data_IF_124851463368
#
_entry.id   IF_124851463368
#
_cell.length_a   1.000
_cell.length_b   1.000
_cell.length_c   1.000
_cell.angle_alpha   90.00
_cell.angle_beta   90.00
_cell.angle_gamma   90.00
#
_symmetry.space_group_name_H-M   'P 1'
#
loop_
_entity.id
_entity.type
_entity.pdbx_description
1 polymer ?
#
# COMPACT_ATOMS: atom_id res chain seq x y z
N UNK A 1 -65.45 9.90 -19.02
CA UNK A 1 -66.02 9.89 -17.93
C UNK A 1 -64.85 9.96 -16.99
N UNK A 2 -64.72 11.60 -16.34
CA UNK A 2 -63.29 11.39 -15.75
C UNK A 2 -63.92 11.02 -14.24
N UNK A 3 -63.37 10.19 -13.24
CA UNK A 3 -63.34 10.69 -11.74
C UNK A 3 -61.74 11.24 -11.63
N UNK A 4 -61.50 12.47 -10.67
CA UNK A 4 -60.04 13.02 -9.90
C UNK A 4 -60.72 12.73 -8.57
N UNK A 5 -60.12 12.19 -8.07
CA UNK A 5 -59.73 11.95 -6.50
C UNK A 5 -58.15 12.42 -5.87
N UNK A 6 -58.79 13.69 -5.27
CA UNK A 6 -57.73 14.54 -5.17
C UNK A 6 -57.26 13.84 -3.82
N UNK A 7 -55.84 13.77 -3.39
CA UNK A 7 -55.97 13.51 -2.10
C UNK A 7 -55.44 14.81 -1.43
N UNK A 8 -55.53 14.98 -0.19
CA UNK A 8 -55.41 15.72 0.80
C UNK A 8 -54.18 15.51 1.49
N UNK A 9 -53.23 16.39 1.78
CA UNK A 9 -52.29 16.52 2.17
C UNK A 9 -52.93 16.96 4.07
N UNK A 10 -52.57 16.04 4.89
CA UNK A 10 -52.44 16.87 6.29
C UNK A 10 -51.23 17.16 6.74
N UNK A 11 -51.59 18.74 7.20
CA UNK A 11 -50.93 19.38 7.71
C UNK A 11 -50.63 19.35 9.00
N UNK A 12 -49.58 19.00 9.36
CA UNK A 12 -48.92 18.84 11.02
C UNK A 12 -49.77 19.66 11.80
N UNK A 13 -50.00 20.29 12.62
CA UNK A 13 -50.67 21.41 13.33
C UNK A 13 -49.26 21.83 14.33
N UNK A 14 -48.06 21.33 14.35
CA UNK A 14 -47.06 21.45 15.27
C UNK A 14 -45.79 21.96 14.73
N UNK A 15 -45.89 22.40 13.40
CA UNK A 15 -45.04 22.46 12.44
C UNK A 15 -44.32 24.55 12.85
N UNK A 16 -43.39 24.72 13.39
CA UNK A 16 -43.25 26.11 13.08
C UNK A 16 -42.93 26.79 12.09
N UNK A 17 -43.48 28.11 12.45
CA UNK A 17 -43.60 28.62 10.99
C UNK A 17 -42.01 29.29 10.36
N UNK A 18 -42.10 29.51 9.05
CA UNK A 18 -41.02 30.02 8.90
C UNK A 18 -40.33 31.54 9.53
N UNK A 19 -41.52 32.24 9.64
CA UNK A 19 -41.45 33.37 10.03
C UNK A 19 -40.64 33.08 11.70
N UNK A 20 -41.37 32.30 12.94
CA UNK A 20 -40.49 31.82 14.20
C UNK A 20 -39.23 31.37 13.85
N UNK A 21 -38.96 30.59 12.83
CA UNK A 21 -37.45 30.44 12.80
C UNK A 21 -36.43 31.37 12.48
N UNK A 22 -36.78 32.59 11.93
CA UNK A 22 -36.08 33.49 11.64
C UNK A 22 -36.06 35.14 12.78
N UNK A 23 -36.94 34.87 13.91
CA UNK A 23 -36.57 35.65 14.95
C UNK A 23 -35.86 34.89 15.90
N UNK A 24 -35.82 33.14 16.29
CA UNK A 24 -35.51 32.73 16.54
C UNK A 24 -33.43 32.86 16.23
N UNK A 25 -33.31 32.66 15.13
CA UNK A 25 -31.53 32.93 14.54
C UNK A 25 -31.22 34.62 15.08
N UNK A 26 -32.22 35.66 15.15
CA UNK A 26 -32.26 37.06 15.72
C UNK A 26 -31.69 37.63 16.73
N UNK A 27 -31.95 36.42 17.61
CA UNK A 27 -31.67 36.61 19.43
C UNK A 27 -30.70 35.93 19.56
N UNK A 28 -29.99 35.07 18.90
CA UNK A 28 -28.74 34.44 19.46
C UNK A 28 -27.40 34.80 18.77
N UNK A 29 -27.63 36.01 18.39
CA UNK A 29 -26.21 36.85 17.29
C UNK A 29 -26.29 38.16 18.73
N UNK A 30 -26.78 38.56 19.38
CA UNK A 30 -26.28 39.73 20.42
C UNK A 30 -25.75 39.36 21.88
N UNK A 31 -25.08 37.97 21.74
CA UNK A 31 -24.66 37.56 23.20
C UNK A 31 -23.48 37.01 22.67
N UNK A 32 -22.08 38.10 23.60
CA UNK A 32 -20.68 38.22 23.80
C UNK A 32 -19.57 37.51 22.35
N UNK A 33 -19.64 39.04 21.92
CA UNK A 33 -17.70 38.95 21.36
C UNK A 33 -16.70 39.24 23.31
N UNK A 34 -16.51 37.70 23.26
CA UNK A 34 -15.38 38.12 24.35
C UNK A 34 -14.59 37.64 23.21
N UNK A 35 -13.66 38.47 22.91
CA UNK A 35 -12.42 38.73 22.13
C UNK A 35 -11.15 37.61 23.17
N UNK A 36 -11.52 35.92 22.87
CA UNK A 36 -10.56 35.20 23.63
C UNK A 36 -9.27 35.86 22.64
N UNK A 37 -8.15 36.08 23.33
CA UNK A 37 -7.36 36.35 22.99
C UNK A 37 -7.04 35.12 21.71
N UNK A 38 -6.57 35.20 20.56
CA UNK A 38 -6.35 34.29 19.63
C UNK A 38 -4.67 33.79 20.07
N UNK A 39 -4.82 32.79 20.85
CA UNK A 39 -3.36 32.28 21.18
C UNK A 39 -2.67 31.88 19.79
N UNK A 40 -1.88 32.11 19.17
CA UNK A 40 -1.20 31.91 18.22
C UNK A 40 -0.40 30.57 18.41
N UNK A 41 -1.55 29.59 18.11
CA UNK A 41 -1.01 28.21 17.63
C UNK A 41 0.42 28.14 17.18
N UNK A 42 0.87 28.18 17.93
CA UNK A 42 2.73 28.28 17.02
C UNK A 42 2.78 26.83 16.11
N UNK A 43 2.72 27.51 14.70
CA UNK A 43 2.70 26.43 14.07
C UNK A 43 3.50 25.24 14.08
N UNK A 44 2.95 23.95 14.56
CA UNK A 44 4.28 23.12 14.98
C UNK A 44 5.33 22.88 13.67
N UNK A 45 6.88 22.57 14.05
CA UNK A 45 7.32 22.27 13.23
C UNK A 45 7.40 21.52 12.29
N UNK A 46 7.46 21.48 10.90
CA UNK A 46 7.28 20.42 9.66
C UNK A 46 8.26 19.70 10.36
N UNK A 47 7.53 18.23 9.73
CA UNK A 47 8.62 16.97 9.78
C UNK A 47 9.56 17.12 8.34
N UNK A 48 10.71 17.33 8.36
CA UNK A 48 11.63 17.24 7.58
C UNK A 48 11.39 15.71 6.72
N UNK A 49 11.26 15.81 5.57
CA UNK A 49 11.18 14.33 5.22
C UNK A 49 12.44 14.52 4.03
N UNK A 50 13.09 13.55 3.52
CA UNK A 50 13.73 12.92 2.35
C UNK A 50 13.04 11.88 1.81
N UNK A 51 13.11 11.54 0.37
CA UNK A 51 12.44 11.02 -0.49
C UNK A 51 13.47 10.24 -0.94
N UNK A 52 13.77 9.01 -1.51
CA UNK A 52 14.78 8.41 -2.00
C UNK A 52 13.76 7.44 -3.15
N UNK A 53 13.59 7.69 -4.04
CA UNK A 53 13.51 7.31 -5.41
C UNK A 53 12.63 8.37 -5.95
N UNK A 54 12.94 9.11 -6.55
CA UNK A 54 12.16 10.23 -7.08
C UNK A 54 11.23 10.02 -8.54
N UNK A 55 11.34 8.89 -8.89
CA UNK A 55 10.43 9.05 -10.61
C UNK A 55 9.01 8.67 -10.56
N UNK A 56 8.40 8.24 -11.20
CA UNK A 56 6.78 8.69 -11.11
C UNK A 56 5.98 8.46 -9.85
N UNK A 57 6.09 7.35 -9.02
CA UNK A 57 5.29 6.91 -7.41
C UNK A 57 6.13 8.20 -6.54
N UNK A 58 7.59 8.29 -6.38
CA UNK A 58 8.23 9.23 -5.69
C UNK A 58 7.89 10.57 -5.67
N UNK A 59 7.87 10.70 -6.85
CA UNK A 59 7.50 12.41 -6.89
C UNK A 59 6.14 12.40 -7.04
N UNK A 60 5.42 11.40 -7.06
CA UNK A 60 3.72 11.56 -6.78
C UNK A 60 3.31 11.61 -5.28
N UNK A 61 3.98 10.78 -4.65
CA UNK A 61 3.92 10.33 -3.36
C UNK A 61 4.77 11.91 -2.39
N UNK A 62 5.82 12.30 -2.64
CA UNK A 62 6.55 13.91 -2.10
C UNK A 62 5.31 14.77 -2.57
N UNK A 63 4.38 14.59 -3.30
CA UNK A 63 3.58 15.95 -3.85
C UNK A 63 2.14 15.40 -2.63
N UNK A 64 1.78 13.85 -2.67
CA UNK A 64 0.78 13.80 -1.07
C UNK A 64 1.46 14.56 0.13
N UNK A 65 2.56 14.29 0.56
CA UNK A 65 3.20 14.81 1.35
C UNK A 65 3.37 16.10 1.88
N UNK A 66 3.33 16.75 0.70
CA UNK A 66 3.78 18.62 0.60
C UNK A 66 2.18 18.91 0.86
N UNK A 67 1.08 18.48 0.24
CA UNK A 67 0.09 18.79 0.04
C UNK A 67 -0.08 18.74 1.39
N UNK A 68 -0.23 17.27 2.36
CA UNK A 68 -0.91 17.45 3.84
C UNK A 68 -0.47 18.33 4.55
N UNK A 69 1.18 19.25 4.27
CA UNK A 69 0.87 20.64 5.10
C UNK A 69 1.36 20.73 6.12
N UNK A 70 2.17 19.56 6.71
CA UNK A 70 2.67 19.32 7.85
C UNK A 70 4.31 18.67 7.56
N UNK A 71 4.60 19.20 6.60
CA UNK A 71 5.84 17.88 5.96
C UNK A 71 6.36 19.15 5.09
N UNK A 72 8.15 18.96 5.46
CA UNK A 72 8.81 20.27 4.29
C UNK A 72 9.59 19.40 4.05
N UNK A 73 9.33 18.88 2.57
CA UNK A 73 10.22 18.14 1.19
C UNK A 73 11.75 18.77 1.58
N UNK A 74 12.29 18.31 2.51
CA UNK A 74 13.98 18.82 2.72
C UNK A 74 14.86 18.46 1.62
N UNK A 75 14.80 16.87 1.43
CA UNK A 75 16.05 16.52 0.46
C UNK A 75 15.49 14.96 -0.13
N UNK A 76 16.14 14.86 -1.30
CA UNK A 76 15.87 14.27 -2.53
C UNK A 76 16.80 13.60 -3.25
N UNK A 77 17.29 12.09 -2.81
CA UNK A 77 17.75 10.91 -3.77
C UNK A 77 17.08 9.95 -4.86
N UNK A 78 17.87 10.16 -5.72
CA UNK A 78 17.71 9.11 -6.88
C UNK A 78 18.71 8.70 -7.58
N UNK A 79 18.89 7.71 -8.80
CA UNK A 79 19.93 7.14 -9.05
C UNK A 79 20.32 7.81 -10.16
N UNK A 80 19.72 8.57 -10.84
CA UNK A 80 19.44 9.26 -11.79
C UNK A 80 19.36 11.04 -11.68
N UNK A 81 20.98 11.59 -11.68
CA UNK A 81 20.64 13.13 -11.81
C UNK A 81 19.12 13.52 -12.21
N UNK A 82 18.73 13.55 -13.28
CA UNK A 82 18.06 14.26 -14.29
C UNK A 82 16.34 14.37 -13.39
N UNK A 83 16.32 12.75 -12.89
CA UNK A 83 14.96 12.52 -12.38
C UNK A 83 14.91 13.19 -11.09
N UNK A 84 16.13 13.31 -10.11
CA UNK A 84 16.13 13.96 -9.00
C UNK A 84 16.50 15.80 -9.18
N UNK A 85 16.61 16.22 -10.09
CA UNK A 85 16.50 17.43 -10.19
C UNK A 85 14.73 18.07 -10.70
N UNK A 86 14.57 17.02 -11.51
CA UNK A 86 13.12 17.87 -12.15
C UNK A 86 12.16 17.23 -10.79
N UNK A 87 12.32 16.77 -9.99
CA UNK A 87 11.37 16.07 -8.66
C UNK A 87 11.68 17.53 -7.83
N UNK A 88 13.24 17.94 -7.78
CA UNK A 88 13.31 18.85 -7.04
C UNK A 88 13.04 20.30 -7.44
N UNK A 89 13.07 20.49 -9.11
CA UNK A 89 12.35 21.75 -9.80
C UNK A 89 10.56 21.82 -9.24
N UNK A 90 10.07 20.99 -9.61
CA UNK A 90 8.63 20.74 -9.24
C UNK A 90 7.88 20.38 -7.62
N UNK A 91 9.04 20.30 -6.55
CA UNK A 91 8.68 20.02 -5.24
C UNK A 91 9.31 21.44 -4.40
N UNK A 92 10.13 22.12 -5.41
CA UNK A 92 11.20 22.91 -4.61
C UNK A 92 11.63 23.31 -3.77
N UNK A 93 12.71 22.17 -3.79
CA UNK A 93 13.71 21.73 -3.32
C UNK A 93 15.40 22.43 -3.36
N UNK A 94 15.86 22.77 -2.42
CA UNK A 94 17.05 23.10 -2.59
C UNK A 94 18.19 22.30 -3.69
N UNK A 95 19.09 22.61 -4.58
CA UNK A 95 20.04 22.22 -5.33
C UNK A 95 20.74 21.11 -4.79
N UNK A 96 21.08 21.78 -3.70
CA UNK A 96 22.21 21.37 -2.55
C UNK A 96 22.01 19.93 -1.38
N UNK A 97 20.61 19.89 -1.66
CA UNK A 97 19.70 18.39 -0.97
C UNK A 97 19.07 17.76 -2.27
N UNK A 98 19.54 17.91 -3.40
CA UNK A 98 19.40 16.82 -4.54
C UNK A 98 20.32 16.37 -4.61
N UNK A 99 20.43 14.82 -4.50
CA UNK A 99 21.64 14.18 -4.49
C UNK A 99 21.32 13.08 -5.36
N UNK A 100 22.36 11.99 -5.97
CA UNK A 100 22.48 10.79 -7.19
C UNK A 100 23.19 10.21 -6.68
N UNK A 101 23.23 8.97 -7.49
CA UNK A 101 24.24 7.62 -7.47
C UNK A 101 23.62 6.60 -6.54
N UNK A 102 23.61 5.40 -6.80
CA UNK A 102 23.39 4.87 -5.60
C UNK A 102 23.93 4.53 -4.21
N UNK A 103 24.62 5.59 -3.87
CA UNK A 103 24.83 6.06 -2.47
C UNK A 103 24.45 7.48 -1.70
N UNK A 104 23.37 8.49 -3.09
CA UNK A 104 22.92 9.08 -2.70
C UNK A 104 22.27 9.41 -1.63
N UNK A 105 21.46 8.24 -1.18
CA UNK A 105 20.40 8.32 -0.01
C UNK A 105 21.37 8.14 1.23
N UNK A 106 22.62 7.94 1.77
CA UNK A 106 23.67 8.57 2.45
C UNK A 106 23.57 9.93 2.64
N UNK A 107 23.65 10.93 1.78
CA UNK A 107 24.05 12.25 1.90
C UNK A 107 22.62 12.37 1.91
N UNK A 108 21.08 11.83 1.89
CA UNK A 108 19.85 12.75 2.13
C UNK A 108 19.99 12.30 3.48
N UNK A 109 20.28 10.95 4.27
CA UNK A 109 19.83 11.11 5.89
C UNK A 109 20.97 11.86 6.51
N UNK A 110 22.11 11.97 6.31
CA UNK A 110 22.85 12.89 6.45
C UNK A 110 22.16 14.40 6.50
N UNK A 111 21.67 14.84 5.67
CA UNK A 111 21.01 16.14 5.44
C UNK A 111 20.19 16.71 6.39
N UNK A 112 19.98 16.13 7.41
CA UNK A 112 19.56 17.10 9.10
C UNK A 112 17.78 16.38 8.66
N UNK A 113 17.32 15.27 7.83
CA UNK A 113 15.77 15.08 7.62
C UNK A 113 15.27 14.26 9.64
N UNK A 114 14.12 14.09 9.42
CA UNK A 114 13.54 13.52 10.54
C UNK A 114 12.68 12.26 9.98
N UNK A 115 12.57 12.35 9.01
CA UNK A 115 11.73 10.93 8.26
C UNK A 115 11.92 10.35 6.81
N UNK A 116 12.00 9.28 6.56
CA UNK A 116 12.50 9.12 5.24
C UNK A 116 11.60 8.43 4.08
N UNK A 117 10.87 8.95 2.95
CA UNK A 117 9.94 7.84 2.04
C UNK A 117 10.96 7.26 1.27
N UNK A 118 10.58 6.28 1.26
CA UNK A 118 11.42 4.93 0.41
C UNK A 118 10.39 4.44 -0.41
N UNK A 119 11.27 4.58 -2.09
CA UNK A 119 9.86 4.49 -3.03
C UNK A 119 11.24 4.24 -4.44
N UNK A 120 12.16 3.57 -3.99
CA UNK A 120 13.15 3.06 -5.22
C UNK A 120 12.53 1.60 -5.39
N UNK A 121 13.10 0.79 -6.05
CA UNK A 121 13.12 -0.83 -6.85
C UNK A 121 13.36 -1.61 -5.14
N UNK A 122 12.58 -2.47 -4.84
CA UNK A 122 12.23 -3.16 -3.41
C UNK A 122 14.20 -4.11 -3.48
N UNK A 123 14.53 -4.28 -4.32
CA UNK A 123 16.31 -4.77 -4.30
C UNK A 123 16.72 -3.69 -3.06
N UNK A 124 16.50 -2.41 -3.25
CA UNK A 124 17.52 -1.20 -2.14
C UNK A 124 16.31 -1.27 -1.50
N UNK A 125 15.44 -2.08 -0.99
CA UNK A 125 14.73 -1.11 0.46
C UNK A 125 15.40 -1.82 1.78
N UNK A 126 16.23 -3.47 1.70
CA UNK A 126 16.35 -3.50 3.02
C UNK A 126 17.60 -2.65 3.59
N UNK A 127 18.42 -2.32 2.71
CA UNK A 127 19.53 -1.19 2.63
C UNK A 127 19.18 0.04 3.20
N UNK A 128 18.47 0.49 2.39
CA UNK A 128 18.07 1.91 2.79
C UNK A 128 17.29 1.94 4.20
N UNK A 129 15.93 1.21 4.36
CA UNK A 129 15.41 1.42 5.70
C UNK A 129 16.19 0.88 6.73
N UNK A 130 17.41 -0.21 6.56
CA UNK A 130 18.59 -0.18 7.93
C UNK A 130 19.46 1.04 8.18
N UNK A 131 20.02 1.64 7.11
CA UNK A 131 20.70 2.80 7.18
C UNK A 131 19.70 4.03 7.59
N UNK A 132 18.31 4.11 7.56
CA UNK A 132 17.59 5.21 8.25
C UNK A 132 17.33 5.17 9.14
N UNK A 133 17.02 3.88 9.67
CA UNK A 133 16.87 3.39 11.15
C UNK A 133 17.80 3.21 11.97
N UNK A 134 19.06 3.03 11.09
CA UNK A 134 20.72 3.28 12.00
C UNK A 134 20.73 4.56 12.36
N UNK A 135 20.05 5.57 11.46
CA UNK A 135 20.51 6.99 11.79
C UNK A 135 19.52 7.85 12.83
N UNK A 136 17.98 7.03 13.20
CA UNK A 136 17.53 7.04 13.97
C UNK A 136 16.12 7.77 13.66
N UNK A 137 15.76 7.66 12.20
CA UNK A 137 14.97 8.12 11.15
C UNK A 137 13.44 7.45 11.27
N UNK A 138 12.36 8.05 11.22
CA UNK A 138 11.22 7.53 10.82
C UNK A 138 11.13 6.94 9.53
N UNK A 139 10.61 6.33 9.20
CA UNK A 139 10.27 5.20 7.54
C UNK A 139 8.73 5.39 7.33
N UNK A 140 8.88 6.14 6.54
CA UNK A 140 7.67 4.83 5.25
C UNK A 140 8.06 4.67 4.41
N UNK A 141 7.25 3.17 3.89
CA UNK A 141 8.30 2.67 2.74
C UNK A 141 7.28 1.94 1.83
N UNK A 142 6.93 2.23 0.46
CA UNK A 142 6.37 1.87 -0.19
C UNK A 142 6.36 0.22 -0.20
N UNK A 143 5.48 -0.71 -0.83
CA UNK A 143 5.60 -2.68 -0.96
C UNK A 143 6.03 -2.69 -2.50
N UNK A 144 6.45 -3.70 -2.79
CA UNK A 144 7.04 -5.08 -1.74
C UNK A 144 8.11 -4.39 -0.43
N UNK A 145 8.14 -5.55 0.13
CA UNK A 145 9.68 -4.86 1.68
C UNK A 145 10.70 -5.52 1.07
N UNK A 146 10.78 -6.18 0.12
CA UNK A 146 11.70 -6.35 -0.41
C UNK A 146 11.68 -7.89 -1.59
N UNK A 147 12.62 -8.02 -2.42
CA UNK A 147 12.54 -9.12 -3.56
C UNK A 147 12.91 -10.65 -2.63
N UNK A 148 13.20 -10.74 -2.03
CA UNK A 148 14.04 -12.18 -1.82
C UNK A 148 13.36 -12.82 0.18
N UNK A 149 13.73 -13.66 0.39
CA UNK A 149 13.91 -14.08 1.97
C UNK A 149 14.49 -13.38 2.91
N UNK A 150 16.26 -13.04 2.35
CA UNK A 150 17.00 -12.43 3.29
C UNK A 150 16.59 -10.98 3.53
N UNK A 151 16.12 -10.33 2.59
CA UNK A 151 15.49 -8.82 2.46
C UNK A 151 14.23 -8.47 3.08
N UNK A 152 13.33 -9.46 3.29
CA UNK A 152 12.14 -9.95 4.12
C UNK A 152 12.79 -9.51 5.77
N UNK A 153 13.32 -10.13 5.89
CA UNK A 153 14.11 -10.43 7.51
C UNK A 153 14.89 -9.44 8.06
N UNK A 154 15.97 -8.66 6.54
CA UNK A 154 16.27 -7.30 6.99
C UNK A 154 15.10 -6.54 7.30
N UNK A 155 13.99 -6.24 6.53
CA UNK A 155 13.01 -5.84 6.92
C UNK A 155 12.51 -5.71 8.59
N UNK A 156 12.06 -6.70 8.58
CA UNK A 156 12.01 -7.70 9.93
C UNK A 156 12.58 -7.05 11.02
N UNK A 157 13.69 -6.81 11.05
CA UNK A 157 15.19 -6.46 11.93
C UNK A 157 15.36 -4.92 11.93
N UNK A 158 14.80 -4.09 10.75
CA UNK A 158 14.89 -2.98 11.32
C UNK A 158 13.84 -2.02 11.54
N UNK A 159 12.38 -2.78 11.67
CA UNK A 159 11.07 -2.46 12.07
C UNK A 159 11.27 -2.55 13.81
N UNK A 160 11.98 -3.62 14.12
CA UNK A 160 12.19 -3.88 15.42
C UNK A 160 13.06 -2.98 16.16
N UNK A 161 14.22 -2.64 15.45
CA UNK A 161 14.92 -1.59 15.61
C UNK A 161 14.26 -0.33 15.65
N UNK A 162 13.60 0.12 14.92
CA UNK A 162 12.54 1.52 14.65
C UNK A 162 11.73 1.35 15.63
N UNK A 163 11.21 0.20 16.58
CA UNK A 163 10.25 0.22 17.63
C UNK A 163 10.75 0.67 18.61
N UNK A 164 12.80 0.34 19.24
CA UNK A 164 13.35 0.17 20.16
C UNK A 164 13.65 1.53 20.06
N UNK A 165 13.98 2.62 19.29
CA UNK A 165 14.22 3.83 19.11
C UNK A 165 13.12 4.95 19.40
N UNK A 166 12.03 4.38 19.29
CA UNK A 166 10.73 4.88 19.13
C UNK A 166 10.40 5.68 18.58
N UNK A 167 11.02 4.68 17.31
CA UNK A 167 10.46 5.28 15.59
C UNK A 167 9.70 4.39 15.14
N UNK A 168 8.48 5.37 14.16
CA UNK A 168 7.71 4.70 13.29
C UNK A 168 8.14 3.69 12.35
N UNK A 169 7.90 3.04 11.60
CA UNK A 169 8.11 2.19 10.35
C UNK A 169 6.51 1.65 9.88
N UNK A 170 6.42 2.55 8.97
CA UNK A 170 4.86 2.59 8.32
C UNK A 170 4.98 2.05 7.13
N UNK A 171 4.36 1.03 6.39
CA UNK A 171 4.72 0.21 5.01
C UNK A 171 3.15 0.45 4.44
N UNK A 172 3.42 1.16 3.03
CA UNK A 172 1.96 1.62 2.33
C UNK A 172 1.38 1.04 1.81
N UNK A 173 0.49 0.39 2.41
CA UNK A 173 -0.51 -0.71 2.03
C UNK A 173 -2.20 0.22 1.62
N UNK A 174 -3.33 0.14 0.49
CA UNK A 174 -4.17 1.16 0.94
C UNK A 174 -5.53 0.60 1.12
N UNK A 175 -5.74 -0.75 1.01
CA UNK A 175 -6.80 -1.60 1.32
C UNK A 175 -7.24 -1.97 2.59
N UNK A 176 -6.47 -1.20 3.72
CA UNK A 176 -6.81 -1.55 5.04
C UNK A 176 -6.94 0.06 5.32
N UNK A 177 -6.96 0.62 4.68
CA UNK A 177 -7.49 2.20 4.75
C UNK A 177 -8.82 2.75 4.60
N UNK A 178 -9.47 1.67 4.25
CA UNK A 178 -10.55 2.00 3.07
C UNK A 178 -11.79 1.68 4.32
N UNK A 179 -12.90 2.71 4.43
CA UNK A 179 -13.86 2.79 5.66
C UNK A 179 -14.91 1.70 5.37
N UNK A 180 -14.94 0.87 4.12
CA UNK A 180 -15.76 0.44 4.20
C UNK A 180 -15.09 -1.45 4.06
N UNK A 181 -13.80 -1.42 3.18
CA UNK A 181 -13.31 -2.51 3.82
C UNK A 181 -12.65 -2.60 5.48
N UNK A 182 -12.48 -1.67 5.70
CA UNK A 182 -12.31 -1.94 7.48
C UNK A 182 -13.46 -2.42 8.19
N UNK A 183 -14.69 -1.85 7.99
CA UNK A 183 -15.71 -1.89 8.56
C UNK A 183 -16.49 -3.31 8.23
N UNK A 184 -16.60 -4.02 7.11
CA UNK A 184 -16.89 -5.12 6.91
C UNK A 184 -15.96 -6.08 7.17
N UNK A 185 -14.31 -6.09 7.97
CA UNK A 185 -13.48 -6.81 8.72
C UNK A 185 -13.61 -6.76 9.88
N UNK A 186 -14.07 -5.74 10.63
CA UNK A 186 -14.41 -5.99 11.56
C UNK A 186 -15.60 -6.72 12.11
N UNK A 187 -16.59 -6.53 11.11
CA UNK A 187 -18.04 -7.55 11.39
C UNK A 187 -17.65 -8.84 11.20
N UNK A 188 -16.63 -9.08 10.06
CA UNK A 188 -16.43 -10.90 9.64
C UNK A 188 -15.49 -11.14 11.00
N UNK A 189 -14.71 -10.43 11.80
CA UNK A 189 -14.01 -10.71 13.18
C UNK A 189 -14.76 -10.80 14.29
N UNK A 190 -15.72 -9.95 13.95
CA UNK A 190 -16.69 -9.87 15.47
C UNK A 190 -17.80 -11.21 15.26
N UNK A 191 -17.85 -12.39 14.56
CA UNK A 191 -18.34 -13.79 14.26
C UNK A 191 -19.34 -13.15 12.87
N UNK A 192 -19.47 -12.28 12.03
CA UNK A 192 -20.02 -12.13 11.21
C UNK A 192 -19.81 -13.00 10.08
N UNK A 193 -18.68 -14.11 10.21
CA UNK A 193 -17.72 -14.75 9.36
C UNK A 193 -18.41 -15.85 9.18
N UNK A 194 -17.95 -16.47 10.57
CA UNK A 194 -18.47 -17.50 10.92
C UNK A 194 -17.06 -18.87 10.56
N UNK A 195 -17.21 -19.96 9.85
CA UNK A 195 -16.06 -20.86 9.66
C UNK A 195 -15.66 -20.54 8.06
N UNK A 196 -14.28 -19.84 8.05
CA UNK A 196 -13.84 -19.75 6.67
C UNK A 196 -13.02 -21.42 6.49
N UNK A 197 -13.64 -21.64 5.07
CA UNK A 197 -13.30 -22.46 4.14
C UNK A 197 -12.40 -22.48 2.67
N UNK A 198 -12.26 -21.32 2.37
CA UNK A 198 -11.87 -21.38 1.02
C UNK A 198 -11.44 -19.42 0.84
N UNK A 199 -10.74 -18.85 0.39
CA UNK A 199 -9.91 -17.89 0.13
C UNK A 199 -10.00 -17.78 -1.53
N UNK A 200 -10.58 -16.78 -2.42
CA UNK A 200 -10.52 -16.75 -3.56
C UNK A 200 -9.67 -14.85 -3.51
N UNK A 201 -8.80 -15.20 -4.66
CA UNK A 201 -8.12 -13.30 -4.56
C UNK A 201 -7.41 -13.15 -5.88
N UNK A 202 -7.59 -12.56 -6.97
CA UNK A 202 -6.98 -11.72 -7.93
C UNK A 202 -6.13 -10.56 -7.95
N UNK A 203 -5.59 -10.09 -9.09
CA UNK A 203 -5.26 -9.45 -9.63
C UNK A 203 -5.03 -9.67 -11.02
N UNK A 204 -5.55 -8.52 -11.67
CA UNK A 204 -5.48 -8.15 -13.39
C UNK A 204 -4.96 -7.03 -13.53
N UNK A 205 -3.76 -6.49 -13.11
CA UNK A 205 -2.92 -5.84 -13.61
C UNK A 205 -2.82 -4.83 -14.97
N UNK A 206 -2.64 -3.46 -15.79
CA UNK A 206 -2.26 -3.88 -17.26
C UNK A 206 -0.50 -3.56 -16.64
N UNK A 207 -0.35 -3.78 -17.75
CA UNK A 207 1.43 -4.35 -18.16
C UNK A 207 1.92 -3.09 -18.21
N UNK A 208 3.04 -3.65 -17.05
CA UNK A 208 4.36 -2.70 -17.14
C UNK A 208 5.69 -2.62 -18.19
N UNK A 209 6.05 -2.08 -18.63
CA UNK A 209 7.19 -1.58 -19.83
C UNK A 209 8.48 -2.89 -19.14
N UNK A 210 8.80 -3.31 -20.24
CA UNK A 210 9.88 -4.24 -20.33
C UNK A 210 10.69 -3.86 -20.68
N UNK A 211 11.69 -4.39 -19.78
CA UNK A 211 13.13 -3.84 -19.47
C UNK A 211 13.79 -3.71 -20.77
N UNK A 212 14.40 -2.30 -21.43
CA UNK A 212 15.48 -3.09 -22.81
C UNK A 212 16.34 -3.92 -22.28
N UNK A 213 16.69 -4.91 -24.11
CA UNK A 213 17.84 -5.54 -23.59
C UNK A 213 19.11 -5.06 -23.87
N UNK A 214 19.62 -4.63 -23.17
CA UNK A 214 21.20 -3.78 -22.80
C UNK A 214 22.02 -4.84 -22.08
N UNK A 215 23.15 -4.44 -21.63
CA UNK A 215 24.49 -4.92 -21.52
C UNK A 215 24.72 -4.33 -19.87
N UNK A 216 23.79 -3.28 -19.30
CA UNK A 216 24.15 -2.82 -18.09
C UNK A 216 22.51 -2.89 -17.77
N UNK A 217 22.49 -3.00 -15.77
CA UNK A 217 21.29 -3.36 -15.08
C UNK A 217 20.80 -1.47 -15.32
N UNK A 218 21.39 -0.03 -15.62
CA UNK A 218 21.02 0.99 -15.55
C UNK A 218 19.90 1.17 -16.18
N UNK A 219 19.31 1.19 -17.48
CA UNK A 219 18.12 1.07 -18.16
C UNK A 219 17.38 0.55 -17.60
N UNK A 220 17.25 -0.77 -16.90
CA UNK A 220 16.11 -1.36 -16.14
C UNK A 220 15.93 -0.76 -14.92
N UNK A 221 16.52 0.51 -14.56
CA UNK A 221 16.23 1.39 -13.22
C UNK A 221 15.30 2.16 -13.19
N UNK A 222 14.78 2.73 -14.98
CA UNK A 222 13.61 3.78 -15.22
C UNK A 222 12.57 3.36 -15.34
N UNK A 223 11.48 3.71 -15.18
CA UNK A 223 9.98 3.86 -16.05
C UNK A 223 9.20 2.55 -15.07
N UNK A 224 9.46 2.29 -14.37
CA UNK A 224 9.26 1.04 -14.00
C UNK A 224 9.48 -0.33 -14.60
N UNK A 225 10.35 -0.58 -15.42
CA UNK A 225 10.78 -1.54 -16.49
C UNK A 225 11.31 -2.79 -15.34
N UNK A 226 12.14 -2.21 -13.89
CA UNK A 226 12.23 -3.13 -12.79
C UNK A 226 11.35 -3.98 -12.05
N UNK A 227 9.65 -3.56 -12.55
CA UNK A 227 9.03 -4.46 -12.22
C UNK A 227 9.07 -5.93 -12.79
N UNK A 228 9.28 -5.73 -13.95
CA UNK A 228 9.93 -7.29 -15.37
C UNK A 228 11.04 -7.63 -14.77
N UNK A 229 11.76 -7.33 -13.94
CA UNK A 229 13.13 -7.91 -13.46
C UNK A 229 13.12 -8.55 -12.13
N UNK A 230 12.94 -9.75 -11.83
CA UNK A 230 12.70 -10.36 -10.46
C UNK A 230 13.93 -9.96 -9.73
N UNK A 231 15.15 -9.86 -9.89
CA UNK A 231 16.00 -9.24 -9.08
C UNK A 231 15.69 -8.21 -8.34
N UNK A 232 15.88 -7.49 -9.46
CA UNK A 232 15.45 -6.07 -9.08
C UNK A 232 13.81 -5.83 -8.44
N UNK A 233 12.81 -6.03 -8.72
CA UNK A 233 11.35 -5.93 -8.81
C UNK A 233 10.34 -6.54 -7.55
N UNK A 234 11.16 -8.43 -7.96
CA UNK A 234 10.52 -9.55 -7.43
C UNK A 234 9.82 -10.17 -8.48
N UNK A 235 9.48 -9.30 -9.30
CA UNK A 235 8.99 -9.66 -10.26
C UNK A 235 6.92 -9.45 -10.56
N UNK A 236 6.06 -9.89 -11.37
CA UNK A 236 5.12 -8.88 -11.13
C UNK A 236 4.39 -9.61 -10.14
N UNK A 237 4.61 -10.69 -9.99
CA UNK A 237 3.76 -11.28 -8.68
C UNK A 237 3.99 -10.69 -7.31
N UNK A 238 4.90 -10.73 -6.86
CA UNK A 238 5.70 -10.20 -6.14
C UNK A 238 5.56 -8.70 -5.40
N UNK A 239 5.53 -7.90 -6.62
CA UNK A 239 5.56 -6.36 -6.55
C UNK A 239 3.96 -6.03 -6.81
N UNK A 240 2.70 -6.49 -7.59
CA UNK A 240 1.67 -6.30 -7.75
C UNK A 240 0.23 -7.16 -7.21
N UNK A 241 0.64 -8.50 -7.19
CA UNK A 241 -0.31 -9.34 -6.81
C UNK A 241 -0.23 -9.21 -5.21
N UNK A 242 0.73 -8.50 -4.46
CA UNK A 242 0.66 -8.37 -3.12
C UNK A 242 -0.23 -8.17 -2.75
N UNK A 243 -1.12 -7.25 -3.32
CA UNK A 243 -1.81 -6.00 -2.95
C UNK A 243 -2.74 -7.15 -2.71
N UNK A 244 -4.12 -7.89 -3.81
CA UNK A 244 -4.99 -8.87 -2.99
C UNK A 244 -4.01 -9.89 -1.76
N UNK A 245 -3.15 -10.26 -1.75
CA UNK A 245 -2.52 -11.30 -1.37
C UNK A 245 -2.58 -10.71 0.59
N UNK A 246 -2.01 -9.39 0.28
CA UNK A 246 -1.97 -8.45 1.73
C UNK A 246 -3.30 -8.27 2.39
N UNK A 247 -4.53 -7.85 1.39
CA UNK A 247 -5.59 -8.16 1.63
C UNK A 247 -6.63 -8.97 2.15
N UNK A 248 -6.11 -10.16 1.33
CA UNK A 248 -6.73 -11.70 1.99
C UNK A 248 -5.95 -12.09 4.02
N UNK A 249 -4.86 -11.73 3.89
CA UNK A 249 -4.45 -11.72 4.92
C UNK A 249 -4.46 -10.95 5.84
N UNK A 250 -5.35 -9.79 5.95
CA UNK A 250 -6.07 -9.01 6.91
C UNK A 250 -6.56 -9.77 7.41
N UNK A 251 -7.78 -10.71 7.04
CA UNK A 251 -9.06 -11.75 7.41
C UNK A 251 -8.25 -12.96 8.44
N UNK A 252 -7.48 -13.35 7.47
CA UNK A 252 -6.71 -14.73 7.38
C UNK A 252 -5.52 -15.21 8.83
N UNK A 253 -5.12 -13.71 8.82
CA UNK A 253 -4.19 -13.67 9.76
C UNK A 253 -3.02 -14.78 10.14
N UNK A 254 -2.36 -15.89 9.25
CA UNK A 254 -1.99 -16.62 9.42
C UNK A 254 -1.09 -17.02 8.01
N UNK A 255 -0.08 -17.51 7.68
CA UNK A 255 0.55 -17.62 6.55
C UNK A 255 0.12 -18.96 6.46
N UNK A 256 0.29 -19.39 5.02
CA UNK A 256 0.08 -21.22 4.62
C UNK A 256 1.71 -22.02 4.78
N UNK A 257 0.92 -23.24 4.92
CA UNK A 257 1.83 -24.22 5.54
C UNK A 257 2.64 -24.67 3.76
N UNK A 258 2.08 -24.69 3.12
CA UNK A 258 2.46 -24.52 1.21
C UNK A 258 2.14 -23.81 0.69
N UNK A 259 2.57 -24.02 -0.79
CA UNK A 259 2.33 -23.24 -2.33
C UNK A 259 2.69 -24.34 -3.11
N UNK A 260 1.67 -24.21 -4.00
CA UNK A 260 1.67 -25.09 -5.51
C UNK A 260 0.81 -23.99 -6.45
N UNK A 261 1.92 -24.27 -7.89
CA UNK A 261 1.25 -23.92 -8.92
C UNK A 261 1.48 -23.74 -10.42
N UNK A 262 1.35 -22.91 -10.95
CA UNK A 262 1.77 -22.62 -12.93
C UNK A 262 1.57 -21.25 -13.11
N UNK A 263 2.68 -20.98 -13.65
CA UNK A 263 3.34 -19.33 -14.10
C UNK A 263 3.40 -19.88 -15.88
N UNK A 264 3.12 -18.29 -16.45
CA UNK A 264 4.17 -18.51 -17.71
C UNK A 264 4.54 -16.69 -17.90
N UNK A 265 5.00 -16.73 -19.09
CA UNK A 265 5.30 -15.24 -19.43
C UNK A 265 4.38 -15.31 -20.90
N UNK A 266 3.93 -14.84 -21.12
CA UNK A 266 2.74 -14.02 -22.31
C UNK A 266 3.24 -13.00 -23.19
N UNK A 267 3.80 -12.14 -22.68
CA UNK A 267 4.72 -10.76 -23.29
C UNK A 267 5.06 -11.31 -24.59
N UNK A 268 5.14 -10.41 -26.07
CA UNK A 268 5.70 -11.11 -27.12
C UNK A 268 6.82 -10.75 -26.84
N UNK A 269 8.06 -11.15 -26.79
CA UNK A 269 9.81 -11.26 -27.09
C UNK A 269 10.28 -10.67 -25.62
N UNK A 270 10.12 -11.04 -24.65
CA UNK A 270 9.93 -11.09 -23.55
C UNK A 270 11.58 -10.43 -23.22
N UNK A 271 12.39 -9.33 -22.45
CA UNK A 271 13.15 -9.25 -22.08
C UNK A 271 13.45 -8.90 -20.51
N UNK A 272 12.37 -8.90 -20.16
CA UNK A 272 12.19 -9.10 -18.65
C UNK A 272 11.95 -10.95 -18.05
N UNK A 273 12.48 -11.16 -16.97
CA UNK A 273 12.42 -12.57 -16.40
C UNK A 273 11.14 -13.28 -15.71
N UNK A 274 10.28 -11.99 -15.44
CA UNK A 274 9.04 -11.70 -15.07
C UNK A 274 8.12 -12.70 -15.60
N UNK A 275 7.39 -13.65 -14.95
CA UNK A 275 6.13 -14.36 -15.56
C UNK A 275 4.59 -13.05 -15.55
N UNK A 276 3.76 -13.46 -16.25
CA UNK A 276 2.64 -12.56 -16.67
C UNK A 276 1.45 -13.25 -15.75
N UNK A 277 1.46 -14.27 -15.90
CA UNK A 277 0.41 -15.03 -15.84
C UNK A 277 0.64 -16.18 -14.56
N UNK A 278 -0.39 -16.56 -13.76
CA UNK A 278 -0.01 -17.18 -12.56
C UNK A 278 -1.46 -17.49 -11.73
N UNK A 279 -1.86 -19.42 -11.47
CA UNK A 279 -2.74 -19.93 -10.49
C UNK A 279 -2.22 -20.56 -9.86
N UNK A 280 -2.27 -20.56 -8.76
CA UNK A 280 -1.34 -20.72 -7.38
C UNK A 280 -3.07 -21.16 -6.53
N UNK A 281 -2.31 -22.45 -5.50
CA UNK A 281 -3.20 -22.65 -4.62
C UNK A 281 -1.87 -22.84 -3.67
N UNK A 282 -2.78 -21.81 -2.39
CA UNK A 282 -1.84 -22.08 -1.26
C UNK A 282 -2.78 -23.16 -0.24
N UNK A 283 -2.46 -23.72 0.64
CA UNK A 283 -2.49 -24.70 1.73
C UNK A 283 -2.32 -24.37 3.36
N UNK A 284 -2.98 -24.27 3.99
CA UNK A 284 -2.64 -23.92 5.60
C UNK A 284 -3.07 -25.58 6.48
N UNK A 285 -2.16 -24.96 7.65
CA UNK A 285 -2.50 -26.33 8.52
C UNK A 285 -3.46 -26.80 8.86
N UNK A 286 -4.42 -25.82 8.87
CA UNK A 286 -6.14 -26.18 9.26
C UNK A 286 -6.84 -26.84 8.58
N UNK A 287 -6.13 -26.82 7.10
CA UNK A 287 -7.69 -27.21 5.84
C UNK A 287 -7.67 -26.47 5.80
N UNK A 288 -7.39 -24.84 5.37
CA UNK A 288 -7.64 -23.33 4.75
C UNK A 288 -7.23 -23.70 3.07
N UNK A 289 -7.82 -23.42 2.08
CA UNK A 289 -6.83 -23.80 0.71
C UNK A 289 -7.31 -21.77 0.35
N UNK A 290 -6.49 -21.38 0.16
CA UNK A 290 -6.69 -20.11 -0.65
C UNK A 290 -5.95 -20.41 -2.71
N UNK A 291 -6.64 -19.74 -3.05
CA UNK A 291 -6.92 -19.87 -4.92
C UNK A 291 -6.54 -18.21 -5.28
N UNK A 292 -5.38 -18.21 -5.70
CA UNK A 292 -5.21 -16.46 -6.37
C UNK A 292 -4.80 -16.81 -7.94
N UNK A 293 -5.21 -16.19 -8.53
CA UNK A 293 -5.21 -15.58 -9.97
C UNK A 293 -4.64 -14.41 -10.09
N UNK A 294 -3.51 -14.54 -11.10
CA UNK A 294 -3.55 -13.35 -11.38
C UNK A 294 -2.91 -13.20 -12.70
N UNK A 295 -2.92 -11.77 -13.54
CA UNK A 295 -2.67 -11.71 -15.33
C UNK A 295 -2.53 -10.48 -15.08
N UNK A 296 -1.19 -10.05 -16.08
CA UNK A 296 -0.33 -8.77 -16.39
C UNK A 296 -0.78 -8.81 -17.63
N UNK A 297 -1.29 -8.09 -18.08
CA UNK A 297 -1.43 -7.73 -19.62
C UNK A 297 -2.66 -6.38 -19.93
N UNK A 298 -2.66 -6.01 -21.61
CA UNK A 298 -3.51 -4.73 -21.07
C UNK A 298 -5.11 -5.50 -22.24
N UNK A 299 -5.06 -6.60 -21.46
CA UNK A 299 -6.84 -7.09 -21.95
C UNK A 299 -7.40 -6.16 -21.33
N UNK A 300 -8.94 -6.01 -21.44
CA UNK A 300 -10.08 -5.81 -20.71
C UNK A 300 -10.40 -6.62 -19.88
N UNK A 301 -11.03 -6.27 -18.26
CA UNK A 301 -11.22 -7.61 -17.35
C UNK A 301 -13.00 -7.55 -17.54
N UNK A 302 -13.86 -8.10 -17.30
CA UNK A 302 -15.33 -8.27 -17.67
C UNK A 302 -15.36 -7.18 -16.70
N UNK A 303 -16.47 -6.40 -16.83
CA UNK A 303 -17.39 -5.21 -16.35
C UNK A 303 -17.57 -5.38 -14.48
N UNK A 304 -17.86 -6.52 -14.25
CA UNK A 304 -18.08 -6.96 -12.70
C UNK A 304 -17.14 -7.27 -12.12
N UNK A 305 -15.18 -7.39 -12.89
CA UNK A 305 -14.08 -7.75 -12.53
C UNK A 305 -13.44 -6.62 -11.68
N UNK A 306 -13.02 -6.37 -10.62
CA UNK A 306 -12.22 -5.25 -10.13
C UNK A 306 -10.58 -5.51 -10.48
N UNK A 307 -9.68 -4.98 -10.71
CA UNK A 307 -8.68 -5.32 -10.74
C UNK A 307 -7.51 -6.22 -9.50
N UNK A 308 -8.41 -5.29 -8.61
CA UNK A 308 -7.76 -6.49 -7.28
C UNK A 308 -8.78 -6.68 -6.45
N UNK A 309 -8.87 -7.96 -5.33
CA UNK A 309 -9.62 -8.11 -4.60
C UNK A 309 -10.06 -9.48 -4.06
N UNK A 310 -10.16 -9.76 -2.76
CA UNK A 310 -10.15 -11.10 -1.73
C UNK A 310 -11.89 -11.16 -1.70
N UNK A 311 -12.37 -12.70 -1.71
CA UNK A 311 -13.24 -13.32 -1.86
C UNK A 311 -13.42 -14.31 -0.24
N UNK A 312 -13.86 -14.07 0.66
CA UNK A 312 -14.18 -15.38 1.67
C UNK A 312 -14.93 -16.26 1.61
N UNK A 313 -15.25 -17.76 1.30
CA UNK A 313 -16.46 -18.35 1.30
C UNK A 313 -15.80 -18.80 2.63
N UNK A 314 -17.29 -18.76 3.54
CA UNK A 314 -17.17 -19.15 4.92
C UNK A 314 -18.87 -19.81 5.50
N UNK A 315 -18.90 -20.28 6.03
CA UNK A 315 -20.32 -21.15 6.80
C UNK A 315 -20.42 -20.10 7.86
N UNK A 316 -21.81 -19.28 7.91
CA UNK A 316 -22.74 -19.15 6.46
C UNK A 316 -23.03 -18.40 5.86
N UNK A 317 -21.91 -17.47 6.15
CA UNK A 317 -21.62 -16.03 5.26
C UNK A 317 -20.23 -16.12 3.73
N UNK A 318 -20.50 -15.20 3.16
CA UNK A 318 -19.38 -14.45 2.31
C UNK A 318 -19.07 -13.26 2.20
N UNK A 319 -17.83 -12.69 2.80
CA UNK A 319 -17.26 -11.79 2.55
C UNK A 319 -16.21 -11.38 1.14
N UNK A 320 -16.76 -10.04 0.56
CA UNK A 320 -15.96 -9.57 -0.36
C UNK A 320 -15.21 -8.08 0.16
N UNK A 321 -13.86 -8.14 -0.06
CA UNK A 321 -12.67 -6.80 0.12
C UNK A 321 -12.21 -6.31 -0.78
N UNK A 322 -11.85 -5.34 -1.75
CA UNK A 322 -10.66 -5.23 -2.29
C UNK A 322 -10.24 -3.73 -2.46
N UNK A 323 -9.29 -3.60 -4.02
CA UNK A 323 -9.13 -2.41 -3.91
C UNK A 323 -10.32 -1.52 -4.69
N UNK A 324 -11.27 -1.93 -5.54
CA UNK A 324 -11.96 -1.27 -5.99
C UNK A 324 -13.70 -2.24 -5.75
N UNK A 325 -14.48 -1.79 -6.63
CA UNK A 325 -15.62 -2.36 -6.47
C UNK A 325 -16.20 -2.68 -5.08
N UNK A 326 -17.71 -2.66 -4.74
CA UNK A 326 -18.57 -3.15 -3.46
C UNK A 326 -17.88 -3.79 -3.00
N UNK A 327 -17.56 -3.51 -1.35
CA UNK A 327 -17.50 -4.22 0.11
C UNK A 327 -18.75 -5.00 0.56
N UNK A 328 -18.74 -6.34 0.54
CA UNK A 328 -20.10 -6.94 1.13
C UNK A 328 -19.82 -7.74 1.83
N UNK A 329 -20.42 -8.08 3.44
CA UNK A 329 -20.43 -9.13 3.75
C UNK A 329 -21.78 -9.69 3.97
N UNK A 330 -22.63 -11.04 3.73
CA UNK A 330 -23.43 -11.46 3.06
C UNK A 330 -23.42 -13.13 4.13
N UNK A 331 -25.20 -13.42 4.17
CA UNK A 331 -25.25 -14.73 4.78
C UNK A 331 -25.15 -14.88 6.14
N UNK A 332 -24.41 -14.07 7.06
CA UNK A 332 -24.05 -14.21 8.72
C UNK A 332 -24.67 -13.51 9.32
N UNK A 333 -25.56 -13.56 10.47
CA UNK A 333 -25.89 -12.53 11.48
C UNK A 333 -25.33 -10.85 11.40
N UNK A 334 -24.54 -10.54 10.65
CA UNK A 334 -23.64 -9.15 10.66
C UNK A 334 -23.36 -8.85 9.62
N UNK A 335 -24.65 -8.75 8.49
CA UNK A 335 -24.55 -8.28 7.39
C UNK A 335 -24.19 -6.98 6.79
N UNK A 336 -23.86 -6.54 5.80
CA UNK A 336 -22.74 -5.16 5.41
C UNK A 336 -22.68 -5.38 4.10
N UNK A 337 -23.37 -4.42 3.63
CA UNK A 337 -23.64 -3.40 2.08
C UNK A 337 -22.70 -2.22 2.04
N UNK A 338 -21.79 -2.38 1.71
CA UNK A 338 -20.82 -1.33 1.88
C UNK A 338 -20.75 -0.83 0.44
N UNK A 339 -20.49 0.62 0.44
CA UNK A 339 -20.42 1.40 -0.55
C UNK A 339 -19.41 0.77 -1.80
N UNK A 340 -18.87 1.44 -2.25
CA UNK A 340 -17.88 1.04 -3.63
C UNK A 340 -17.00 1.86 -3.19
N UNK A 341 -15.77 1.00 -3.37
CA UNK A 341 -14.29 1.45 -2.87
C UNK A 341 -13.70 1.98 -4.28
N UNK A 342 -13.08 3.59 -4.29
CA UNK A 342 -13.08 4.33 -5.71
C UNK A 342 -11.53 5.03 -4.61
N UNK A 343 -11.29 5.31 -6.20
CA UNK A 343 -9.73 5.60 -6.24
C UNK A 343 -9.11 5.38 -5.01
N UNK A 344 -9.15 4.44 -4.20
CA UNK A 344 -8.38 4.01 -3.30
C UNK A 344 -6.68 4.27 -3.14
N UNK A 345 -6.30 3.81 -4.38
CA UNK A 345 -4.76 3.83 -4.60
C UNK A 345 -4.23 5.76 -3.93
N UNK A 346 -4.58 6.89 -4.33
CA UNK A 346 -4.77 8.05 -3.70
C UNK A 346 -5.11 8.27 -2.51
N UNK A 347 -6.78 8.29 -2.35
CA UNK A 347 -7.29 7.95 -1.07
C UNK A 347 -6.21 7.16 -0.08
N UNK A 348 -6.08 5.87 -0.51
CA UNK A 348 -5.52 5.25 0.79
C UNK A 348 -3.83 5.86 1.29
N UNK A 349 -3.00 6.27 0.59
CA UNK A 349 -1.73 6.96 0.52
C UNK A 349 -1.99 8.33 1.24
N UNK A 350 -2.98 8.86 1.11
CA UNK A 350 -3.44 10.13 1.75
C UNK A 350 -3.66 9.83 3.33
N UNK A 351 -4.26 8.97 3.62
CA UNK A 351 -5.00 8.18 4.75
C UNK A 351 -3.55 7.82 5.65
N UNK A 352 -2.49 6.64 4.50
CA UNK A 352 -1.53 6.33 5.37
C UNK A 352 -0.50 7.81 5.67
N UNK A 353 -0.25 8.54 4.72
CA UNK A 353 0.76 9.68 5.22
C UNK A 353 0.07 10.30 6.59
N UNK A 354 -1.63 10.42 6.88
CA UNK A 354 -2.13 11.27 7.77
C UNK A 354 -1.68 10.06 9.20
N UNK A 355 -1.81 8.93 9.43
CA UNK A 355 -1.52 8.36 9.90
C UNK A 355 -0.30 8.10 10.29
N UNK A 356 0.99 8.04 9.05
CA UNK A 356 2.45 8.81 9.35
C UNK A 356 2.53 9.53 10.28
N UNK A 357 2.07 10.73 9.92
CA UNK A 357 2.18 12.45 10.97
C UNK A 357 2.22 11.88 12.19
N UNK A 358 0.73 11.58 12.56
CA UNK A 358 0.04 11.12 13.99
C UNK A 358 1.00 10.55 14.67
N UNK A 359 1.47 9.04 13.84
CA UNK A 359 2.53 8.38 14.95
C UNK A 359 3.74 9.05 14.72
N UNK A 360 4.37 9.61 14.40
CA UNK A 360 5.54 10.61 14.66
C UNK A 360 5.50 11.36 15.45
N UNK A 361 4.75 12.49 15.31
CA UNK A 361 4.02 13.20 16.39
C UNK A 361 3.72 12.71 17.97
N UNK A 362 2.78 11.71 17.64
CA UNK A 362 3.02 11.29 18.94
C UNK A 362 3.47 10.43 19.87
N UNK A 363 5.08 10.27 19.14
CA UNK A 363 6.04 9.30 19.63
C UNK A 363 5.41 8.06 19.66
N UNK A 364 4.77 7.60 18.78
CA UNK A 364 3.93 6.19 18.71
C UNK A 364 5.50 5.14 17.81
N UNK A 365 5.94 4.51 18.34
CA UNK A 365 6.54 3.61 17.79
C UNK A 365 5.67 2.27 17.29
N UNK A 366 4.93 2.89 16.07
CA UNK A 366 4.35 2.05 15.14
C UNK A 366 5.00 1.28 14.25
N UNK A 367 5.05 -0.05 14.03
CA UNK A 367 5.21 -0.95 13.25
C UNK A 367 4.15 -1.98 13.07
N UNK A 368 2.89 -1.84 13.42
CA UNK A 368 2.18 -2.80 13.06
C UNK A 368 1.53 -3.39 11.65
N UNK A 369 2.15 -2.29 11.03
CA UNK A 369 2.14 -2.63 9.19
C UNK A 369 3.10 -3.64 8.19
N UNK A 370 4.25 -3.51 9.30
CA UNK A 370 5.45 -3.65 9.15
C UNK A 370 4.95 -5.98 9.03
N UNK A 371 4.81 -5.89 9.92
CA UNK A 371 4.52 -7.72 10.15
C UNK A 371 3.59 -8.29 9.10
N UNK A 372 2.26 -7.72 8.93
CA UNK A 372 1.64 -8.17 7.78
C UNK A 372 2.18 -7.88 6.37
N UNK A 373 3.06 -6.73 6.12
CA UNK A 373 3.81 -6.50 5.06
C UNK A 373 5.03 -7.85 4.69
N UNK A 374 4.97 -7.89 5.94
CA UNK A 374 6.66 -9.21 5.41
C UNK A 374 5.80 -10.43 5.56
N UNK A 375 5.01 -11.23 5.79
CA UNK A 375 3.72 -11.98 5.70
C UNK A 375 3.32 -12.43 4.17
N UNK A 376 2.91 -10.79 4.14
CA UNK A 376 2.26 -10.97 2.59
C UNK A 376 3.39 -11.17 1.10
N UNK A 377 4.50 -10.13 1.83
CA UNK A 377 5.58 -10.24 0.78
C UNK A 377 6.72 -11.80 0.44
N UNK A 378 6.15 -12.71 1.75
CA UNK A 378 6.73 -13.60 1.52
C UNK A 378 5.62 -14.61 1.40
N UNK A 379 4.76 -14.44 1.34
CA UNK A 379 3.93 -15.35 1.03
C UNK A 379 3.63 -15.32 -0.68
N UNK A 380 3.70 -14.28 -1.75
CA UNK A 380 3.89 -14.12 -2.71
C UNK A 380 5.81 -14.71 -3.23
N UNK A 381 6.36 -14.36 -2.51
CA UNK A 381 7.82 -15.14 -2.78
C UNK A 381 7.70 -16.75 -2.61
N UNK A 382 6.84 -17.17 -2.07
CA UNK A 382 6.52 -18.60 -1.94
C UNK A 382 5.60 -19.25 -3.20
N UNK A 383 4.81 -18.61 -3.42
CA UNK A 383 3.95 -18.57 -4.62
C UNK A 383 5.07 -18.37 -5.88
N UNK A 384 5.53 -17.77 -6.10
CA UNK A 384 6.60 -17.83 -7.54
C UNK A 384 7.88 -18.61 -7.03
N UNK A 385 8.25 -18.84 -6.21
CA UNK A 385 8.83 -19.97 -6.50
C UNK A 385 8.36 -21.98 -6.44
N UNK A 386 7.02 -21.69 -6.11
CA UNK A 386 6.48 -23.06 -6.38
C UNK A 386 5.87 -22.67 -7.58
N UNK A 387 5.53 -21.40 -8.62
CA UNK A 387 5.43 -21.57 -9.86
C UNK A 387 6.36 -21.47 -10.95
N UNK A 388 7.45 -21.23 -10.59
CA UNK A 388 9.23 -20.99 -11.30
C UNK A 388 9.82 -22.64 -11.38
N UNK A 389 9.11 -23.51 -9.93
CA UNK A 389 9.92 -24.87 -9.92
C UNK A 389 8.65 -25.64 -10.26
N UNK A 390 7.43 -25.72 -10.66
CA UNK A 390 6.29 -26.25 -11.38
C UNK A 390 5.77 -27.26 -9.97
N UNK A 391 6.33 -27.28 -8.82
CA UNK A 391 6.73 -27.86 -7.60
C UNK A 391 5.79 -27.59 -6.48
N UNK A 392 5.72 -28.81 -5.40
CA UNK A 392 4.83 -27.89 -4.07
C UNK A 392 5.92 -27.79 -3.47
N UNK A 393 6.01 -26.21 -2.51
CA UNK A 393 7.31 -25.88 -1.77
C UNK A 393 6.32 -25.49 -0.05
N UNK A 394 7.11 -25.96 0.32
CA UNK A 394 6.60 -25.99 1.96
C UNK A 394 7.17 -23.88 2.43
N UNK A 395 6.18 -23.53 3.29
CA UNK A 395 6.72 -22.45 3.78
C UNK A 395 8.05 -23.16 4.69
N UNK A 396 8.36 -23.60 5.07
CA UNK A 396 9.72 -24.13 6.01
C UNK A 396 11.01 -24.61 5.01
N UNK A 397 10.19 -24.67 4.23
CA UNK A 397 11.53 -25.20 3.23
C UNK A 397 11.65 -23.68 2.30
N UNK A 398 10.93 -22.62 2.08
CA UNK A 398 11.12 -21.38 1.71
C UNK A 398 12.08 -21.01 2.85
N UNK A 399 11.96 -20.75 3.92
CA UNK A 399 12.77 -19.80 4.91
C UNK A 399 13.90 -20.60 5.18
N UNK A 400 14.38 -21.95 4.89
CA UNK A 400 15.52 -23.05 5.09
C UNK A 400 16.05 -22.30 4.24
N UNK A 401 15.90 -22.09 2.50
CA UNK A 401 16.55 -22.20 1.64
C UNK A 401 17.00 -20.76 1.85
N UNK A 402 16.80 -19.85 2.12
CA UNK A 402 16.73 -18.80 2.53
C UNK A 402 17.50 -18.20 1.65
N UNK A 403 17.07 -17.91 -0.07
CA UNK A 403 17.74 -17.72 -1.44
C UNK A 403 17.84 -15.94 -1.76
N UNK A 404 18.88 -15.82 -1.70
CA UNK A 404 19.19 -14.41 -2.09
C UNK A 404 18.95 -14.41 -3.51
N UNK A 405 18.49 -13.08 -4.05
CA UNK A 405 18.58 -12.90 -5.50
C UNK A 405 19.42 -11.90 -5.79
N UNK A 406 20.31 -11.56 -6.49
CA UNK A 406 21.17 -10.74 -7.04
C UNK A 406 21.17 -10.11 -8.16
N UNK A 407 21.61 -9.00 -7.78
CA UNK A 407 21.41 -7.66 -9.50
C UNK A 407 22.70 -7.91 -9.73
N UNK A 408 23.03 -7.24 -10.66
CA UNK A 408 24.36 -7.00 -11.20
C UNK A 408 24.62 -5.30 -11.29
N UNK A 409 25.18 -5.16 -10.43
CA UNK A 409 25.21 -3.45 -10.02
C UNK A 409 26.46 -2.48 -10.59
N UNK A 410 27.77 -3.70 -11.28
CA UNK A 410 28.32 -3.36 -11.83
C UNK A 410 28.33 -2.43 -13.19
N UNK A 411 29.30 -0.92 -12.99
CA UNK A 411 29.41 0.16 -13.55
C UNK A 411 28.12 0.88 -13.14
N UNK A 412 27.65 0.39 -12.25
CA UNK A 412 26.45 1.99 -11.71
C UNK A 412 27.14 3.00 -11.22
N UNK A 413 26.72 4.01 -11.23
CA UNK A 413 27.53 5.49 -10.12
C UNK A 413 27.21 5.29 -8.82
N UNK A 414 28.45 5.11 -7.85
CA UNK A 414 27.87 4.82 -5.78
C UNK A 414 28.49 6.43 -5.71
#
# INVERSE_FOLDING_TARGET
MHDQSTARLHQDPFAPSRRQFVAAAAAAASAMTVALPASAQQAQPKIKLGVVGCGGRGAWIARLFKNHGAYDIHALADYFPDVANAAGDALGVDKSRRFSSLSGYKKLIESGVDAVALETPPYFFPEHARAAVDAGLHVYMAKPVAVDVPGCLAIEAAARKAATNKKCFLVDYQIPTDPFNIEALNRARDGGLGRLFVVHSHYFGGQFPDPPKTATIESRLRFLTWCNDVALGGGYHVNACIHSIHGGLLLVGKTPAAATGFSSIRRDNPHGDSHDAFSISFQFADGLVWNHLARHGNGLFAPEQVFSGCEFLADPAFLRIGYGGRTILRGGPKQYAGGDVQNLYEAGAVRNIATFHKNVTEAAADTTTVRLAIDSCLMTILAREACLRADKITWDQLLKENKTLSADLSGLKT
#
